data_IF_537616842853
#
_entry.id   IF_537616842853
#
_cell.length_a   1.000
_cell.length_b   1.000
_cell.length_c   1.000
_cell.angle_alpha   90.00
_cell.angle_beta   90.00
_cell.angle_gamma   90.00
#
_symmetry.space_group_name_H-M   'P 1'
#
loop_
_entity.id
_entity.type
_entity.pdbx_description
1 polymer ?
#
# COMPACT_ATOMS: atom_id res chain seq x y z
N UNK A 1 1.17 14.42 27.51
CA UNK A 1 -0.41 14.16 27.01
C UNK A 1 -1.08 13.31 28.33
N UNK A 2 -1.58 13.62 28.83
CA UNK A 2 -2.48 12.57 29.54
C UNK A 2 -3.43 12.05 29.00
N UNK A 3 -4.08 10.77 29.47
CA UNK A 3 -5.39 10.37 28.76
C UNK A 3 -6.03 9.57 29.60
N UNK A 4 -7.75 9.95 30.09
CA UNK A 4 -8.26 9.08 31.44
C UNK A 4 -8.22 7.79 31.06
N UNK A 5 -8.80 6.59 32.04
CA UNK A 5 -8.77 5.32 32.02
C UNK A 5 -10.50 5.04 31.00
N UNK A 6 -10.49 4.14 29.87
CA UNK A 6 -11.64 4.23 29.12
C UNK A 6 -11.67 5.13 27.93
N UNK A 7 -10.50 5.85 27.82
CA UNK A 7 -10.70 6.14 26.46
C UNK A 7 -10.11 5.14 25.61
N UNK A 8 -10.99 5.20 24.08
CA UNK A 8 -10.99 4.47 23.32
C UNK A 8 -9.66 5.38 22.00
N UNK A 9 -8.86 4.89 21.91
CA UNK A 9 -7.84 5.16 21.05
C UNK A 9 -7.51 4.26 19.83
N UNK A 10 -7.49 5.00 18.55
CA UNK A 10 -7.19 4.66 16.92
C UNK A 10 -6.62 5.23 16.37
N UNK A 11 -5.71 4.61 15.81
CA UNK A 11 -4.46 5.53 14.52
C UNK A 11 -5.20 5.49 13.13
N UNK A 12 -5.71 6.28 12.40
CA UNK A 12 -6.32 6.32 11.27
C UNK A 12 -4.69 6.24 10.62
N UNK A 13 -5.12 4.90 9.60
CA UNK A 13 -3.68 4.54 8.57
C UNK A 13 -3.76 5.71 7.57
N UNK A 14 -4.63 5.86 6.60
CA UNK A 14 -4.93 6.97 5.26
C UNK A 14 -4.34 8.19 5.66
N UNK A 15 -4.55 8.56 6.35
CA UNK A 15 -4.29 10.04 6.49
C UNK A 15 -2.70 10.00 6.90
N UNK A 16 -2.19 9.26 8.15
CA UNK A 16 -0.52 8.97 8.22
C UNK A 16 0.08 8.48 7.29
N UNK A 17 -0.16 7.61 6.66
CA UNK A 17 0.33 7.22 5.18
C UNK A 17 0.64 7.72 4.10
N UNK A 18 -0.23 9.23 3.79
CA UNK A 18 -0.43 10.40 3.19
C UNK A 18 -0.04 11.81 3.76
N UNK A 19 0.95 11.88 4.59
CA UNK A 19 0.66 13.20 5.40
C UNK A 19 1.86 14.07 4.64
N UNK A 20 1.72 14.76 3.88
CA UNK A 20 3.26 15.69 3.28
C UNK A 20 4.02 15.86 4.27
N UNK A 21 3.97 15.76 5.55
CA UNK A 21 4.72 16.08 6.39
C UNK A 21 5.89 15.27 6.71
N UNK A 22 5.65 14.08 6.19
CA UNK A 22 6.58 12.50 6.43
C UNK A 22 6.73 11.80 5.31
N UNK A 23 6.29 12.46 4.18
CA UNK A 23 6.38 11.75 2.87
C UNK A 23 6.27 12.81 1.90
N UNK A 24 7.41 12.68 1.13
CA UNK A 24 7.26 13.66 -0.66
C UNK A 24 6.67 13.15 -1.13
N UNK A 25 6.00 13.51 -1.88
CA UNK A 25 4.65 13.72 -2.57
C UNK A 25 4.13 12.52 -1.78
N UNK A 26 3.02 12.54 -1.34
CA UNK A 26 2.50 11.60 -0.20
C UNK A 26 1.30 11.29 -0.76
N UNK A 27 0.65 11.42 -1.98
CA UNK A 27 -0.31 10.82 -2.34
C UNK A 27 0.10 9.84 -3.57
N UNK A 28 1.65 10.22 -4.12
CA UNK A 28 1.44 9.93 -5.20
C UNK A 28 1.88 7.86 -5.60
N UNK A 29 2.02 7.26 -6.35
CA UNK A 29 2.48 5.70 -6.32
C UNK A 29 4.11 5.71 -6.29
N UNK A 30 5.00 6.22 -5.69
CA UNK A 30 6.25 6.15 -6.04
C UNK A 30 6.73 4.66 -5.54
N UNK A 31 7.29 3.67 -6.27
CA UNK A 31 7.39 2.51 -5.64
C UNK A 31 9.28 2.46 -5.06
N UNK A 32 9.72 3.36 -6.07
CA UNK A 32 11.49 3.75 -5.87
C UNK A 32 11.64 4.19 -4.47
N UNK A 33 10.66 5.03 -3.61
CA UNK A 33 10.67 5.41 -1.99
C UNK A 33 11.02 4.02 -1.06
N UNK A 34 10.56 3.01 -2.00
CA UNK A 34 10.95 1.82 -0.70
C UNK A 34 12.35 0.74 -0.86
N UNK A 35 13.25 1.43 -1.90
CA UNK A 35 13.91 0.44 -2.50
C UNK A 35 15.44 1.34 -2.06
N UNK A 36 16.61 0.58 -1.16
CA UNK A 36 17.78 1.17 -0.90
C UNK A 36 18.10 2.59 -1.37
N UNK A 37 18.00 2.71 -3.00
CA UNK A 37 18.21 3.98 -3.65
C UNK A 37 17.44 4.57 -2.90
N UNK A 38 16.37 5.48 -2.16
CA UNK A 38 15.46 6.20 -1.35
C UNK A 38 16.06 6.58 -0.24
N UNK A 39 17.25 5.74 0.02
CA UNK A 39 17.75 6.51 1.34
C UNK A 39 19.32 7.39 0.91
N UNK A 40 19.33 7.74 -0.12
CA UNK A 40 20.65 8.44 -0.79
C UNK A 40 20.41 10.30 -1.10
N UNK A 41 20.93 10.38 -1.15
CA UNK A 41 21.17 11.99 -0.42
C UNK A 41 20.56 12.79 -1.83
N UNK A 42 20.31 12.51 -2.91
CA UNK A 42 20.06 12.77 -4.64
C UNK A 42 18.83 12.17 -4.66
N UNK A 43 18.16 11.16 -3.78
CA UNK A 43 16.31 10.79 -3.83
C UNK A 43 15.60 11.90 -3.19
N UNK A 44 14.83 11.96 -3.79
CA UNK A 44 13.38 13.10 -3.44
C UNK A 44 12.77 12.82 -2.30
N UNK A 45 12.74 11.21 -1.75
CA UNK A 45 12.26 10.42 -0.61
C UNK A 45 13.22 10.06 0.44
N UNK A 46 14.51 10.86 0.28
CA UNK A 46 15.42 10.65 0.91
C UNK A 46 15.01 11.19 2.58
N UNK A 47 14.18 11.78 3.27
CA UNK A 47 13.89 12.54 4.23
C UNK A 47 12.11 11.30 4.63
N UNK A 48 11.96 10.42 3.85
CA UNK A 48 10.78 10.34 4.32
C UNK A 48 10.57 9.11 5.46
N UNK A 49 9.49 9.69 6.09
CA UNK A 49 9.26 8.51 7.62
C UNK A 49 8.86 7.13 7.20
N UNK A 50 9.75 6.29 6.32
CA UNK A 50 8.93 4.94 5.93
C UNK A 50 8.27 4.11 6.59
N UNK A 51 8.84 3.89 8.06
CA UNK A 51 8.68 3.52 9.30
C UNK A 51 6.89 4.01 9.58
N UNK A 52 6.94 5.19 9.42
CA UNK A 52 5.00 5.58 9.62
C UNK A 52 3.95 4.52 9.10
N UNK A 53 4.05 4.02 7.72
CA UNK A 53 3.48 2.78 7.21
C UNK A 53 3.48 1.31 7.86
N UNK A 54 2.60 1.20 8.70
CA UNK A 54 2.17 -0.26 9.47
C UNK A 54 0.85 -1.01 9.03
N UNK A 55 1.28 -1.27 8.14
CA UNK A 55 0.06 -1.84 7.05
C UNK A 55 -0.39 -2.85 7.78
N UNK A 56 0.53 -3.83 8.51
CA UNK A 56 -0.11 -5.19 9.43
C UNK A 56 -0.35 -4.81 11.53
N UNK A 57 -0.07 -3.53 11.23
CA UNK A 57 -0.50 -2.87 12.51
C UNK A 57 0.61 -3.02 13.29
N UNK A 58 1.13 -2.41 14.82
CA UNK A 58 2.29 -2.75 15.23
C UNK A 58 2.33 -3.11 16.79
N UNK A 59 2.65 -3.70 17.73
CA UNK A 59 2.81 -3.58 18.80
C UNK A 59 2.41 -6.00 19.00
N UNK A 60 1.76 -5.51 19.81
CA UNK A 60 1.31 -7.24 20.69
C UNK A 60 0.28 -7.72 19.93
N UNK A 61 -0.58 -6.66 18.98
CA UNK A 61 -1.68 -7.14 18.47
C UNK A 61 -1.48 -6.85 16.86
N UNK A 62 -0.06 -7.08 16.37
CA UNK A 62 0.23 -7.37 15.09
C UNK A 62 -0.41 -8.41 14.14
N UNK A 63 -0.56 -8.31 13.18
CA UNK A 63 -0.68 -9.41 12.47
C UNK A 63 -0.21 -10.36 12.59
N UNK A 64 -0.42 -11.58 12.67
CA UNK A 64 0.03 -12.79 12.74
C UNK A 64 0.31 -13.22 11.55
N UNK A 65 -0.63 -12.93 10.45
CA UNK A 65 -0.55 -13.54 9.01
C UNK A 65 0.20 -12.60 8.10
N UNK A 66 1.43 -11.35 8.86
CA UNK A 66 2.20 -10.99 7.86
C UNK A 66 2.97 -11.36 6.77
N UNK A 67 3.74 -12.57 7.54
CA UNK A 67 4.19 -13.67 6.99
C UNK A 67 3.97 -14.40 5.97
N UNK A 68 2.69 -14.86 5.63
CA UNK A 68 1.79 -15.39 5.03
C UNK A 68 1.40 -14.83 3.73
N UNK A 69 0.95 -13.26 4.20
CA UNK A 69 0.40 -12.43 3.68
C UNK A 69 1.67 -12.26 2.36
N UNK A 70 2.65 -11.60 3.21
CA UNK A 70 3.84 -11.43 1.80
C UNK A 70 4.04 -12.48 1.14
N UNK A 71 3.74 -13.60 1.51
CA UNK A 71 4.38 -14.84 0.53
C UNK A 71 3.10 -14.98 -0.59
N UNK A 72 1.94 -14.87 -0.38
CA UNK A 72 0.88 -15.32 -1.19
C UNK A 72 0.97 -13.64 -2.16
N UNK A 73 1.21 -12.58 -1.60
CA UNK A 73 1.08 -11.46 -2.70
C UNK A 73 2.50 -11.36 -3.72
N UNK A 74 3.04 -11.99 -3.07
CA UNK A 74 4.58 -12.00 -4.49
C UNK A 74 3.84 -13.10 -5.20
N UNK A 75 3.76 -14.17 -4.92
CA UNK A 75 3.27 -15.15 -5.58
C UNK A 75 2.83 -14.81 -6.56
N UNK A 76 1.39 -14.38 -6.34
CA UNK A 76 0.01 -13.81 -7.28
C UNK A 76 0.65 -13.02 -8.05
N UNK A 77 1.28 -11.88 -7.30
CA UNK A 77 1.92 -10.88 -8.77
C UNK A 77 2.95 -11.41 -9.76
N UNK A 78 4.16 -12.64 -9.42
CA UNK A 78 5.13 -12.94 -9.45
C UNK A 78 3.99 -14.01 -10.92
N UNK A 79 3.42 -14.79 -10.78
CA UNK A 79 2.72 -15.45 -11.48
C UNK A 79 1.80 -14.36 -12.68
N UNK A 80 1.13 -14.03 -12.14
CA UNK A 80 0.33 -13.25 -13.18
C UNK A 80 1.27 -12.36 -14.37
N UNK A 81 2.06 -11.74 -13.39
CA UNK A 81 3.57 -10.80 -14.62
C UNK A 81 3.73 -11.52 -15.35
N UNK A 82 4.47 -12.96 -15.16
CA UNK A 82 5.13 -13.97 -16.12
C UNK A 82 3.49 -14.72 -16.91
N UNK A 83 2.65 -14.92 -17.09
CA UNK A 83 1.95 -15.43 -17.14
C UNK A 83 0.91 -14.87 -17.85
N UNK A 84 0.68 -13.88 -17.71
CA UNK A 84 -0.18 -12.72 -18.92
C UNK A 84 0.39 -11.06 -18.52
N UNK A 85 0.14 -10.65 -20.05
CA UNK A 85 0.34 -9.35 -20.45
C UNK A 85 -1.57 -8.58 -19.86
N UNK A 86 -0.95 -7.44 -19.09
CA UNK A 86 -2.16 -6.85 -18.27
C UNK A 86 -2.19 -5.35 -18.84
N UNK A 87 -3.85 -5.41 -19.27
CA UNK A 87 -4.10 -3.60 -19.48
C UNK A 87 -5.09 -3.76 -18.80
N UNK A 88 -5.55 -2.36 -18.63
CA UNK A 88 -6.17 -1.47 -17.73
C UNK A 88 -7.51 -1.14 -19.43
N UNK A 89 -8.52 -1.51 -18.74
CA UNK A 89 -9.83 -1.62 -20.12
C UNK A 89 -10.78 -1.27 -19.50
N UNK A 90 -10.87 -0.22 -18.44
CA UNK A 90 -12.17 0.67 -18.22
C UNK A 90 -11.95 1.91 -17.66
N UNK A 91 -12.70 2.93 -17.26
CA UNK A 91 -11.95 4.23 -16.46
C UNK A 91 -11.48 3.60 -15.26
N UNK A 92 -10.41 4.96 -15.11
CA UNK A 92 -9.33 4.61 -13.84
C UNK A 92 -10.47 5.09 -12.41
N UNK A 93 -10.09 4.19 -12.04
CA UNK A 93 -10.92 3.75 -10.31
C UNK A 93 -9.85 5.04 -9.48
N UNK A 94 -10.87 6.00 -8.61
CA UNK A 94 -9.81 6.82 -8.01
C UNK A 94 -10.25 6.20 -6.63
N UNK A 95 -8.98 5.60 -5.88
CA UNK A 95 -9.26 5.06 -4.48
C UNK A 95 -10.05 5.78 -3.39
N UNK A 96 -9.64 7.66 -3.67
CA UNK A 96 -10.71 8.63 -2.68
C UNK A 96 -11.70 8.27 -2.97
N UNK A 97 -13.26 7.78 -3.57
CA UNK A 97 -13.94 7.41 -4.10
C UNK A 97 -14.64 6.11 -3.40
N UNK A 98 -14.43 5.55 -3.03
CA UNK A 98 -14.19 4.57 -2.49
C UNK A 98 -14.54 4.30 -0.74
N UNK A 99 -15.62 3.48 -0.96
CA UNK A 99 -16.07 3.70 0.66
C UNK A 99 -15.20 2.13 1.23
N UNK A 100 -14.78 2.93 2.12
CA UNK A 100 -13.76 2.30 3.34
C UNK A 100 -14.45 2.28 4.69
N UNK A 101 -14.73 0.61 5.19
CA UNK A 101 -14.84 0.64 6.57
C UNK A 101 -13.79 -0.07 7.00
N UNK A 102 -14.35 -1.31 7.57
CA UNK A 102 -13.10 -2.65 7.88
C UNK A 102 -12.25 -2.68 6.85
N UNK A 103 -12.86 -2.65 5.33
CA UNK A 103 -12.56 -2.90 3.90
C UNK A 103 -13.08 -2.27 3.09
N UNK A 104 -12.35 -1.89 1.91
CA UNK A 104 -12.49 -1.32 0.98
C UNK A 104 -13.72 -1.93 0.37
N UNK A 105 -14.80 -0.86 -0.11
CA UNK A 105 -16.21 -1.53 -0.83
C UNK A 105 -15.36 -1.30 -2.51
N UNK A 106 -15.01 -3.03 -3.07
CA UNK A 106 -14.51 -2.98 -4.42
C UNK A 106 -15.27 -2.26 -5.31
N UNK A 107 -15.48 -1.44 -6.05
CA UNK A 107 -15.71 -1.43 -7.60
C UNK A 107 -15.30 -2.09 -8.31
N UNK A 108 -16.09 -2.24 -9.80
CA UNK A 108 -15.29 -3.18 -10.67
C UNK A 108 -14.58 -2.66 -11.26
N UNK A 109 -12.98 -3.07 -11.45
CA UNK A 109 -11.47 -3.05 -12.25
C UNK A 109 -11.47 -3.97 -13.40
N UNK A 110 -11.68 -2.79 -14.56
CA UNK A 110 -12.10 -3.77 -15.60
C UNK A 110 -10.53 -3.66 -16.53
N UNK A 111 -9.65 -5.22 -16.58
CA UNK A 111 -8.27 -5.39 -17.19
C UNK A 111 -8.31 -6.36 -17.95
N UNK A 112 -7.75 -6.36 -19.21
CA UNK A 112 -7.90 -7.13 -20.39
C UNK A 112 -6.23 -7.58 -20.43
N UNK A 113 -7.05 -8.94 -20.38
CA UNK A 113 -5.92 -10.35 -19.56
C UNK A 113 -5.63 -10.83 -21.30
N UNK A 114 -4.05 -10.97 -21.37
CA UNK A 114 -3.82 -12.34 -22.51
C UNK A 114 -2.91 -12.36 -21.96
N UNK A 115 -2.59 -13.61 -22.38
CA UNK A 115 -1.62 -15.07 -21.81
C UNK A 115 -0.63 -15.06 -23.11
N UNK A 116 0.34 -14.99 -22.11
CA UNK A 116 1.67 -14.60 -22.96
C UNK A 116 2.11 -16.40 -23.10
N UNK A 117 2.36 -16.13 -24.71
CA UNK A 117 3.06 -17.06 -25.45
C UNK A 117 4.90 -17.15 -24.50
N UNK A 118 5.12 -18.73 -24.25
CA UNK A 118 5.79 -18.48 -23.73
C UNK A 118 7.42 -17.67 -24.02
N UNK A 119 7.41 -17.28 -22.61
CA UNK A 119 9.14 -16.13 -22.38
C UNK A 119 10.19 -16.57 -23.39
#
# INVERSE_FOLDING_TARGET
MWMPAGTSVSLQSWTLFRDPNRFHDATSLIPERWLPAATRQDSPCVNDQRQAVQAFSAGPRICMGRHLAWAEMRLATARLLWAFDLEAAGEVLHWDNLRTFLLVEKKPLEIRIRARSDP
#
